data_IF_806925196067
#
_entry.id   IF_806925196067
#
_cell.length_a   1.000
_cell.length_b   1.000
_cell.length_c   1.000
_cell.angle_alpha   90.00
_cell.angle_beta   90.00
_cell.angle_gamma   90.00
#
_symmetry.space_group_name_H-M   'P 1'
#
loop_
_entity.id
_entity.type
_entity.pdbx_description
1 polymer ?
#
# COMPACT_ATOMS: atom_id res chain seq x y z
N UNK A 1 16.00 6.96 -2.62
CA UNK A 1 17.61 6.91 -2.84
C UNK A 1 17.73 8.05 -4.05
N UNK A 2 17.27 7.77 -5.40
CA UNK A 2 17.13 8.65 -6.42
C UNK A 2 17.14 10.19 -6.45
N UNK A 3 16.11 10.46 -6.09
CA UNK A 3 15.26 11.74 -5.63
C UNK A 3 15.89 12.38 -4.60
N UNK A 4 16.53 11.72 -3.22
CA UNK A 4 17.53 12.22 -2.46
C UNK A 4 18.87 12.52 -2.32
N UNK A 5 19.42 12.11 -3.73
CA UNK A 5 20.80 12.60 -4.10
C UNK A 5 20.46 14.14 -4.48
N UNK A 6 19.59 14.76 -4.99
CA UNK A 6 19.20 15.49 -5.91
C UNK A 6 19.28 16.76 -4.76
N UNK A 7 18.97 16.39 -3.40
CA UNK A 7 18.49 17.67 -2.54
C UNK A 7 19.72 17.73 -1.60
N UNK A 8 20.09 18.93 -2.04
CA UNK A 8 21.59 20.02 -1.44
C UNK A 8 20.77 20.60 -0.25
N UNK A 9 19.68 20.78 0.83
CA UNK A 9 19.80 20.89 1.52
C UNK A 9 18.49 20.16 2.51
N UNK A 10 19.04 19.97 4.09
CA UNK A 10 17.82 19.28 5.25
C UNK A 10 16.66 19.93 4.86
N UNK A 11 16.39 20.92 4.47
CA UNK A 11 14.79 21.81 4.66
C UNK A 11 14.10 20.94 3.37
N UNK A 12 14.92 21.19 1.89
CA UNK A 12 14.33 20.61 0.74
C UNK A 12 13.98 19.05 1.09
N UNK A 13 14.77 18.28 1.65
CA UNK A 13 14.98 16.76 1.95
C UNK A 13 13.70 16.63 3.06
N UNK A 14 13.33 17.12 3.89
CA UNK A 14 12.02 17.67 4.60
C UNK A 14 10.83 17.51 3.96
N UNK A 15 10.96 18.28 3.09
CA UNK A 15 9.49 18.75 2.56
C UNK A 15 9.08 18.14 1.94
N UNK A 16 10.39 17.97 0.88
CA UNK A 16 10.04 16.46 -0.55
C UNK A 16 9.51 14.96 0.57
N UNK A 17 9.75 14.80 1.84
CA UNK A 17 9.74 13.71 2.17
C UNK A 17 8.10 13.51 2.84
N UNK A 18 7.33 15.03 3.35
CA UNK A 18 6.40 15.12 3.58
C UNK A 18 5.47 14.91 2.23
N UNK A 19 5.66 16.04 1.63
CA UNK A 19 5.09 15.80 0.39
C UNK A 19 4.73 14.26 -0.30
N UNK A 20 6.07 13.46 -0.70
CA UNK A 20 5.78 11.95 -0.80
C UNK A 20 4.99 11.31 -0.14
N UNK A 21 5.42 11.26 1.78
CA UNK A 21 4.40 10.20 2.31
C UNK A 21 2.76 10.89 2.52
N UNK A 22 2.67 12.17 2.01
CA UNK A 22 1.38 13.04 1.83
C UNK A 22 0.67 11.83 0.65
N UNK A 23 1.42 12.09 -0.28
CA UNK A 23 0.86 12.07 -1.21
C UNK A 23 0.37 9.94 -1.79
N UNK A 24 1.52 9.68 -1.01
CA UNK A 24 1.45 8.05 -0.62
C UNK A 24 0.65 7.44 -0.20
N UNK A 25 -0.06 8.16 1.08
CA UNK A 25 -0.81 7.79 2.21
C UNK A 25 -2.26 8.48 1.16
N UNK A 26 -2.65 9.05 0.80
CA UNK A 26 -3.84 9.01 -0.13
C UNK A 26 -3.65 7.74 -1.29
N UNK A 27 -2.83 7.76 -1.96
CA UNK A 27 -2.84 6.65 -2.93
C UNK A 27 -3.06 5.09 -2.30
N UNK A 28 -2.33 4.90 -0.81
CA UNK A 28 -2.73 3.89 -0.65
C UNK A 28 -4.26 3.54 0.35
N UNK A 29 -4.52 4.53 0.22
CA UNK A 29 -6.56 4.80 1.15
C UNK A 29 -6.24 5.11 2.56
N UNK A 30 -4.91 5.60 2.77
CA UNK A 30 -4.87 5.43 4.62
C UNK A 30 -5.73 6.81 5.26
N UNK A 31 -5.98 7.69 3.87
CA UNK A 31 -6.62 9.02 4.24
C UNK A 31 -8.21 8.99 3.89
N UNK A 32 -8.44 8.31 2.80
CA UNK A 32 -9.20 8.12 2.00
C UNK A 32 -10.10 6.95 1.41
N UNK A 33 -11.46 6.43 1.39
CA UNK A 33 -11.32 4.89 0.72
C UNK A 33 -10.70 5.01 -0.98
N UNK A 34 -10.12 4.03 -1.44
CA UNK A 34 -9.65 3.76 -3.01
C UNK A 34 -10.77 4.03 -3.64
N UNK A 35 -11.79 3.81 -3.31
CA UNK A 35 -13.70 3.70 -4.18
C UNK A 35 -13.78 5.40 -4.37
N UNK A 36 -13.58 6.18 -3.93
CA UNK A 36 -13.57 7.64 -4.00
C UNK A 36 -12.45 7.81 -5.11
N UNK A 37 -11.36 6.90 -5.33
CA UNK A 37 -10.44 7.52 -7.07
C UNK A 37 -11.52 6.91 -8.12
N UNK A 38 -11.21 7.15 -9.20
CA UNK A 38 -11.19 7.05 -10.37
C UNK A 38 -10.65 5.98 -10.66
N UNK A 39 -11.49 4.86 -11.21
CA UNK A 39 -10.86 3.30 -11.51
C UNK A 39 -9.32 3.58 -12.17
N UNK A 40 -8.87 4.31 -12.98
CA UNK A 40 -7.56 4.54 -13.03
C UNK A 40 -6.59 4.35 -12.26
N UNK A 41 -7.23 5.27 -11.09
CA UNK A 41 -5.91 5.38 -10.04
C UNK A 41 -6.10 4.26 -9.38
N UNK A 42 -7.22 3.61 -9.09
CA UNK A 42 -7.60 2.35 -8.23
C UNK A 42 -6.48 1.49 -8.84
N UNK A 43 -6.62 1.15 -10.41
CA UNK A 43 -5.91 -0.01 -11.11
C UNK A 43 -4.27 0.40 -10.88
N UNK A 44 -3.43 1.92 -10.76
CA UNK A 44 -2.68 2.18 -10.53
C UNK A 44 -2.09 1.38 -8.97
N UNK A 45 -3.10 1.95 -7.87
CA UNK A 45 -2.54 1.99 -6.64
C UNK A 45 -2.24 0.48 -6.51
N UNK A 46 -3.06 -0.35 -6.64
CA UNK A 46 -3.04 -1.65 -6.66
C UNK A 46 -1.53 -2.48 -6.82
N UNK A 47 -0.58 -1.55 -7.65
CA UNK A 47 0.72 -1.96 -7.87
C UNK A 47 1.29 -1.73 -6.43
N UNK A 48 0.76 -0.60 -5.60
CA UNK A 48 1.61 -0.34 -4.43
C UNK A 48 1.60 -1.23 -3.49
N UNK A 49 2.48 -2.09 -2.85
CA UNK A 49 2.92 -2.84 -1.87
C UNK A 49 1.52 -2.60 -0.67
N UNK A 50 2.06 -1.03 -0.59
CA UNK A 50 1.34 -0.18 0.49
C UNK A 50 -0.11 -0.50 0.48
N UNK A 51 -0.98 -0.40 -0.06
CA UNK A 51 -2.16 -0.40 -0.60
C UNK A 51 -2.20 -1.82 -0.11
N UNK A 52 -1.65 -3.06 -0.36
CA UNK A 52 -2.58 -4.68 -0.08
C UNK A 52 -2.16 -4.58 1.32
N UNK A 53 -1.07 -3.47 2.18
CA UNK A 53 -0.74 -3.64 3.58
C UNK A 53 -2.03 -3.13 4.28
N UNK A 54 -2.27 -1.65 4.03
CA UNK A 54 -3.13 -1.06 4.45
C UNK A 54 -4.50 -2.09 4.53
N UNK A 55 -4.75 -2.55 2.99
CA UNK A 55 -6.26 -3.50 3.37
C UNK A 55 -6.08 -4.78 4.02
N UNK A 56 -4.78 -5.13 3.94
CA UNK A 56 -4.72 -6.48 5.12
C UNK A 56 -4.78 -5.86 6.59
N UNK A 57 -4.20 -4.51 7.06
CA UNK A 57 -4.12 -4.36 8.11
C UNK A 57 -6.34 -3.97 8.29
N UNK A 58 -6.73 -3.71 7.57
CA UNK A 58 -8.30 -3.30 7.59
C UNK A 58 -8.78 -4.15 7.90
N UNK A 59 -9.03 -5.13 7.09
CA UNK A 59 -9.34 -6.78 7.25
C UNK A 59 -9.11 -7.39 8.71
N UNK A 60 -7.45 -7.64 9.07
CA UNK A 60 -7.54 -8.01 10.58
C UNK A 60 -8.01 -7.24 11.52
N UNK A 61 -8.08 -5.74 11.93
CA UNK A 61 -8.56 -4.90 12.59
C UNK A 61 -9.87 -5.27 12.68
N UNK A 62 -10.64 -4.97 11.50
CA UNK A 62 -12.05 -4.18 11.76
C UNK A 62 -12.48 -5.81 10.80
N UNK A 63 -12.23 -6.78 10.41
CA UNK A 63 -12.62 -7.93 9.74
C UNK A 63 -13.89 -8.37 11.13
N UNK A 64 -13.26 -9.18 11.93
CA UNK A 64 -14.28 -9.71 12.65
C UNK A 64 -15.87 -8.61 13.37
N UNK A 65 -15.39 -6.94 13.53
CA UNK A 65 -16.37 -5.98 13.69
C UNK A 65 -17.77 -5.95 12.26
N UNK A 66 -16.83 -6.46 11.01
CA UNK A 66 -17.59 -6.87 9.70
C UNK A 66 -18.67 -8.03 10.19
N UNK A 67 -18.35 -8.91 10.45
CA UNK A 67 -18.82 -10.25 10.30
C UNK A 67 -20.15 -9.65 11.63
N UNK A 68 -20.13 -9.51 12.54
CA UNK A 68 -20.63 -9.16 13.49
C UNK A 68 -22.19 -8.34 12.97
N UNK A 69 -21.26 -7.40 12.43
CA UNK A 69 -22.77 -6.69 11.84
C UNK A 69 -23.11 -7.41 10.44
N UNK A 70 -22.67 -8.00 9.70
CA UNK A 70 -22.97 -9.18 8.73
C UNK A 70 -24.39 -9.79 9.80
N UNK A 71 -24.08 -10.51 10.71
CA UNK A 71 -24.70 -11.14 11.90
C UNK A 71 -25.99 -10.25 12.00
N UNK A 72 -25.82 -9.56 11.93
CA UNK A 72 -26.93 -8.67 12.84
C UNK A 72 -28.05 -7.73 11.94
N UNK A 73 -27.38 -7.59 11.10
CA UNK A 73 -27.68 -6.93 10.13
C UNK A 73 -28.58 -7.40 8.12
N UNK A 74 -28.29 -6.68 7.65
CA UNK A 74 -28.16 -7.62 6.10
C UNK A 74 -27.08 -7.61 5.72
N UNK A 75 -26.61 -8.77 5.02
CA UNK A 75 -26.00 -8.75 4.25
C UNK A 75 -25.10 -7.79 3.10
N UNK A 76 -26.15 -7.31 2.52
CA UNK A 76 -25.93 -6.04 1.99
C UNK A 76 -25.44 -4.90 2.60
N UNK A 77 -25.69 -4.60 3.12
CA UNK A 77 -25.37 -3.88 4.17
C UNK A 77 -23.68 -3.90 4.17
N UNK A 78 -23.10 -5.08 4.80
CA UNK A 78 -22.20 -5.47 5.20
C UNK A 78 -21.05 -5.58 4.02
N UNK A 79 -21.54 -6.04 3.12
CA UNK A 79 -20.83 -5.99 1.79
C UNK A 79 -20.53 -4.10 1.13
N UNK A 80 -21.51 -3.49 1.42
CA UNK A 80 -21.65 -2.02 0.84
C UNK A 80 -20.40 -1.27 2.22
N UNK A 81 -20.24 -1.64 3.34
CA UNK A 81 -19.41 -1.21 4.28
C UNK A 81 -17.59 -1.51 3.63
N UNK A 82 -17.77 -3.10 3.24
CA UNK A 82 -16.84 -3.30 2.70
C UNK A 82 -16.14 -2.24 1.64
N UNK A 83 -16.83 -2.49 0.79
CA UNK A 83 -16.74 -1.97 -0.12
C UNK A 83 -16.03 -0.37 -0.10
N UNK A 84 -17.33 1.03 0.75
CA UNK A 84 -17.05 1.79 0.93
C UNK A 84 -15.75 2.21 1.82
N UNK A 85 -14.96 1.07 2.63
CA UNK A 85 -13.77 1.14 3.31
C UNK A 85 -12.85 0.60 2.19
N UNK A 86 -12.74 0.02 1.30
CA UNK A 86 -11.70 -0.68 0.72
C UNK A 86 -11.09 -1.79 1.35
N UNK A 87 -12.30 -2.76 1.78
CA UNK A 87 -11.50 -3.73 2.89
C UNK A 87 -11.06 -4.87 1.61
N UNK A 88 -11.86 -5.11 0.54
CA UNK A 88 -11.68 -5.65 -0.44
C UNK A 88 -11.07 -4.71 -1.86
N UNK A 89 -10.12 -5.02 -2.17
CA UNK A 89 -8.97 -4.60 -3.17
C UNK A 89 -9.20 -5.27 -4.84
N UNK A 90 -9.92 -4.22 -5.76
CA UNK A 90 -10.91 -5.13 -6.59
C UNK A 90 -9.96 -4.54 -7.82
N UNK A 91 -9.16 -5.95 -8.46
CA UNK A 91 -8.06 -5.56 -8.93
C UNK A 91 -9.01 -6.23 -10.74
N UNK A 92 -9.22 -5.23 -12.12
CA UNK A 92 -10.08 -4.95 -12.65
C UNK A 92 -11.40 -6.40 -12.91
N UNK A 93 -12.24 -5.90 -11.76
CA UNK A 93 -13.29 -6.12 -11.33
C UNK A 93 -12.96 -7.90 -10.48
N UNK A 94 -11.70 -8.19 -10.34
CA UNK A 94 -11.70 -9.17 -9.04
C UNK A 94 -11.30 -9.06 -7.79
N UNK A 95 -12.29 -9.75 -7.10
CA UNK A 95 -11.64 -9.28 -5.44
C UNK A 95 -10.08 -9.87 -5.34
N UNK A 96 -9.01 -9.22 -4.62
CA UNK A 96 -7.65 -9.79 -4.29
C UNK A 96 -7.66 -10.25 -3.19
N UNK A 97 -8.09 -11.58 -3.17
CA UNK A 97 -7.83 -12.73 -1.85
C UNK A 97 -6.82 -12.03 -0.74
N UNK A 98 -6.78 -11.85 0.74
CA UNK A 98 -6.09 -11.69 1.47
C UNK A 98 -4.93 -12.19 1.46
N UNK A 99 -4.48 -13.49 1.08
CA UNK A 99 -3.65 -14.25 1.25
C UNK A 99 -2.63 -14.24 -0.62
N UNK A 100 -2.89 -13.67 -1.66
CA UNK A 100 -2.48 -12.75 -2.40
C UNK A 100 -2.25 -11.22 -1.78
N UNK A 101 -2.81 -10.80 -1.61
CA UNK A 101 -2.37 -9.51 -0.59
C UNK A 101 -1.15 -10.00 0.23
N UNK A 102 -0.97 -10.57 1.20
CA UNK A 102 -0.07 -11.02 1.61
C UNK A 102 1.25 -11.20 0.97
N UNK A 103 1.02 -12.26 0.05
CA UNK A 103 2.14 -12.40 -0.90
C UNK A 103 2.92 -11.42 -1.67
N UNK A 104 1.89 -10.20 -1.48
CA UNK A 104 2.67 -9.34 -2.45
C UNK A 104 3.51 -8.43 -1.86
N UNK A 105 2.83 -8.28 -0.40
CA UNK A 105 3.72 -7.43 0.62
C UNK A 105 5.16 -7.84 0.62
N UNK A 106 4.86 -9.56 0.78
CA UNK A 106 6.47 -10.27 1.48
C UNK A 106 7.21 -10.75 0.32
N UNK A 107 6.27 -10.66 -0.63
CA UNK A 107 7.24 -10.61 -2.41
C UNK A 107 8.12 -9.16 -2.18
N UNK A 108 7.51 -8.20 -2.10
CA UNK A 108 8.15 -6.89 -1.82
C UNK A 108 9.02 -6.35 -1.09
N UNK A 109 8.58 -7.13 0.33
CA UNK A 109 9.80 -6.72 1.01
C UNK A 109 10.94 -7.78 0.72
N UNK A 110 11.07 -9.06 -0.20
CA UNK A 110 12.34 -9.48 -0.05
C UNK A 110 12.70 -8.93 -1.70
N UNK A 111 11.79 -8.37 -2.04
CA UNK A 111 12.96 -7.53 -3.64
C UNK A 111 13.65 -6.66 -3.21
N UNK A 112 12.83 -5.34 -2.23
CA UNK A 112 13.58 -4.22 -1.59
C UNK A 112 14.71 -4.44 -1.23
N UNK A 113 14.61 -5.92 0.10
CA UNK A 113 15.86 -6.05 1.07
C UNK A 113 17.17 -6.85 0.02
N UNK A 114 16.74 -7.70 -1.04
CA UNK A 114 17.42 -7.85 -1.92
C UNK A 114 17.99 -6.74 -2.55
N UNK A 115 17.46 -5.85 -2.97
CA UNK A 115 18.19 -4.64 -3.87
C UNK A 115 19.29 -4.02 -2.96
N UNK A 116 18.75 -3.96 -1.78
CA UNK A 116 19.35 -3.18 -0.70
C UNK A 116 20.64 -3.41 -0.30
N UNK A 117 20.53 -5.18 -0.42
CA UNK A 117 21.90 -6.02 -0.13
C UNK A 117 22.70 -5.71 -1.47
N UNK A 118 22.21 -5.68 -2.85
CA UNK A 118 23.08 -5.83 -3.99
C UNK A 118 23.76 -4.75 -3.99
N UNK A 119 22.72 -3.63 -4.00
CA UNK A 119 23.50 -1.96 -3.94
C UNK A 119 24.59 -1.71 -3.24
N UNK A 120 24.57 -1.90 -1.82
CA UNK A 120 25.70 -1.93 -0.73
C UNK A 120 26.92 -2.58 -1.25
N UNK A 121 26.63 -4.10 -1.71
CA UNK A 121 27.55 -5.30 -1.93
C UNK A 121 27.88 -4.44 -3.36
N UNK A 122 27.75 -4.28 -4.52
CA UNK A 122 28.14 -3.35 -5.66
C UNK A 122 29.00 -1.87 -5.21
N UNK A 123 28.68 -1.39 -4.38
CA UNK A 123 29.41 -0.29 -3.76
C UNK A 123 30.55 -0.46 -3.08
N UNK A 124 30.81 -1.48 -2.24
CA UNK A 124 31.47 -2.37 -1.66
C UNK A 124 32.81 -2.66 -2.97
N UNK A 125 32.53 -3.27 -4.06
CA UNK A 125 33.39 -3.55 -4.78
C UNK A 125 33.53 -2.52 -5.49
N UNK A 126 33.05 -1.63 -5.83
CA UNK A 126 33.55 -0.23 -6.28
C UNK A 126 34.57 0.62 -5.54
N UNK A 127 33.83 0.55 -4.67
CA UNK A 127 35.08 1.50 -3.24
C UNK A 127 36.19 0.93 -2.91
N UNK A 128 36.45 -0.03 -3.20
CA UNK A 128 38.22 -1.58 -3.07
C UNK A 128 39.20 -0.84 -3.93
N UNK A 129 38.33 0.10 -5.44
CA UNK A 129 39.70 0.54 -6.10
C UNK A 129 40.17 1.79 -5.80
#
# INVERSE_FOLDING_TARGET
>A
VFVVGFLKSEGAFTGVNVILGTVVGFLIGAYMPLSMFPEGIQYFTAFIPGTHSAALMRNFIMGGALDEIAARSSPEFAAGLSEEFSFELNFFGTAVPPAVMAAVVAGAAVLFSGLIFLTRALAARLGAK
#
